data_IF_401215659976
#
_entry.id   IF_401215659976
#
_cell.length_a   1.000
_cell.length_b   1.000
_cell.length_c   1.000
_cell.angle_alpha   90.00
_cell.angle_beta   90.00
_cell.angle_gamma   90.00
#
_symmetry.space_group_name_H-M   'P 1'
#
loop_
_entity.id
_entity.type
_entity.pdbx_description
1 polymer ?
#
# COMPACT_ATOMS: atom_id res chain seq x y z
N UNK A 1 -36.90 10.99 50.20
CA UNK A 1 -36.89 10.60 48.86
C UNK A 1 -35.72 11.39 47.90
N UNK A 2 -35.32 12.08 48.67
CA UNK A 2 -34.28 13.22 47.82
C UNK A 2 -32.77 12.58 47.77
N UNK A 3 -32.59 11.42 48.81
CA UNK A 3 -30.88 10.49 48.90
C UNK A 3 -30.47 10.31 48.00
N UNK A 4 -31.73 9.32 47.33
CA UNK A 4 -31.56 7.75 46.39
C UNK A 4 -31.31 8.37 44.65
N UNK A 5 -32.07 10.01 44.81
CA UNK A 5 -31.70 10.29 43.38
C UNK A 5 -30.35 10.57 43.07
N UNK A 6 -29.77 11.43 44.61
CA UNK A 6 -28.06 12.23 44.16
C UNK A 6 -27.15 11.02 44.30
N UNK A 7 -27.39 9.85 44.56
CA UNK A 7 -26.71 8.88 44.77
C UNK A 7 -26.74 7.74 42.67
N UNK A 8 -28.04 8.14 42.63
CA UNK A 8 -28.84 7.43 40.74
C UNK A 8 -27.67 8.41 40.28
N UNK A 9 -27.92 9.70 40.16
CA UNK A 9 -26.93 10.78 39.20
C UNK A 9 -25.65 10.33 39.65
N UNK A 10 -24.78 10.60 40.75
CA UNK A 10 -23.80 9.79 41.01
C UNK A 10 -22.68 8.73 40.21
N UNK A 11 -23.82 8.14 40.14
CA UNK A 11 -23.73 7.17 39.63
C UNK A 11 -23.78 6.73 38.19
N UNK A 12 -24.55 7.43 37.89
CA UNK A 12 -24.61 7.92 36.01
C UNK A 12 -23.36 9.13 35.68
N UNK A 13 -23.15 9.54 36.31
CA UNK A 13 -22.42 10.29 36.00
C UNK A 13 -20.80 9.44 36.08
N UNK A 14 -20.31 8.70 36.98
CA UNK A 14 -19.25 7.61 36.86
C UNK A 14 -19.22 6.58 35.76
N UNK A 15 -20.52 6.05 35.59
CA UNK A 15 -20.11 5.36 34.37
C UNK A 15 -19.90 5.94 33.08
N UNK A 16 -20.68 7.30 33.30
CA UNK A 16 -20.71 7.81 31.49
C UNK A 16 -19.05 8.64 31.44
N UNK A 17 -18.36 8.98 32.56
CA UNK A 17 -17.54 9.18 32.52
C UNK A 17 -16.03 8.27 32.22
N UNK A 18 -16.34 6.74 32.81
CA UNK A 18 -15.89 5.45 32.72
C UNK A 18 -16.09 5.14 30.95
N UNK A 19 -17.38 5.22 30.92
CA UNK A 19 -17.59 5.02 29.22
C UNK A 19 -17.20 6.03 28.21
N UNK A 20 -16.81 7.23 28.36
CA UNK A 20 -16.02 8.34 27.54
C UNK A 20 -14.46 8.23 27.64
N UNK A 21 -14.04 7.69 28.70
CA UNK A 21 -12.76 7.10 29.03
C UNK A 21 -12.18 6.38 28.56
N UNK A 22 -13.18 5.25 28.32
CA UNK A 22 -12.60 3.55 27.25
C UNK A 22 -12.96 3.97 26.13
N UNK A 23 -13.52 4.61 25.46
CA UNK A 23 -13.98 5.04 24.16
C UNK A 23 -12.89 6.25 24.09
N UNK A 24 -12.46 6.85 24.49
CA UNK A 24 -11.31 7.71 24.40
C UNK A 24 -10.09 7.07 24.37
N UNK A 25 -9.58 6.18 25.56
CA UNK A 25 -8.90 5.38 25.76
C UNK A 25 -8.81 4.19 24.30
N UNK A 26 -10.15 3.65 23.60
CA UNK A 26 -10.09 3.03 22.62
C UNK A 26 -9.21 3.95 21.07
N UNK A 27 -9.93 4.96 21.33
CA UNK A 27 -9.84 5.81 19.86
C UNK A 27 -8.50 6.10 19.88
N UNK A 28 -7.53 6.28 21.31
CA UNK A 28 -6.16 6.43 20.96
C UNK A 28 -5.24 5.04 21.56
N UNK A 29 -5.75 3.89 21.50
CA UNK A 29 -5.29 2.92 21.36
C UNK A 29 -5.74 2.34 20.07
N UNK A 30 -6.36 3.06 19.39
CA UNK A 30 -6.96 2.17 17.80
C UNK A 30 -6.21 3.10 16.46
N UNK A 31 -6.07 4.36 17.33
CA UNK A 31 -5.38 5.21 16.31
C UNK A 31 -3.68 5.17 16.37
N UNK A 32 -3.41 4.14 15.30
CA UNK A 32 -2.06 4.37 15.31
C UNK A 32 -0.98 5.16 14.64
N UNK A 33 -1.23 6.18 15.15
CA UNK A 33 -0.66 7.12 15.08
C UNK A 33 0.32 7.29 17.16
N UNK A 34 1.22 6.21 17.11
CA UNK A 34 1.96 6.26 18.42
C UNK A 34 3.16 6.89 18.09
N UNK A 35 3.53 8.31 18.99
CA UNK A 35 4.54 8.97 18.55
C UNK A 35 5.77 8.54 19.92
N UNK A 36 5.70 7.40 20.55
CA UNK A 36 6.53 7.00 21.65
C UNK A 36 7.69 5.71 21.05
N UNK A 37 8.83 6.16 20.86
CA UNK A 37 10.19 5.48 20.26
C UNK A 37 10.14 3.90 21.39
N UNK A 38 9.06 4.31 22.45
CA UNK A 38 9.30 2.79 23.42
C UNK A 38 8.03 2.23 23.39
N UNK A 39 7.36 2.27 22.74
CA UNK A 39 6.27 1.71 22.74
C UNK A 39 6.38 0.15 22.53
N UNK A 40 5.69 -0.42 23.80
CA UNK A 40 5.95 -2.39 23.29
C UNK A 40 5.15 -3.02 22.27
N UNK A 41 4.11 -2.14 21.56
CA UNK A 41 3.62 -2.61 20.23
C UNK A 41 3.94 -2.13 19.17
N UNK A 42 4.78 -0.92 18.78
CA UNK A 42 5.60 -1.07 17.38
C UNK A 42 6.91 -1.25 17.93
N UNK A 43 7.37 -1.73 18.80
CA UNK A 43 8.63 -2.76 19.09
C UNK A 43 8.27 -4.17 19.54
N UNK A 44 7.16 -4.29 19.53
CA UNK A 44 6.59 -5.31 18.83
C UNK A 44 7.45 -6.36 18.11
N UNK A 45 8.75 -7.38 18.37
CA UNK A 45 9.90 -7.95 17.61
C UNK A 45 8.71 -8.81 16.05
N UNK A 46 7.04 -9.36 16.73
CA UNK A 46 6.68 -9.68 16.00
C UNK A 46 6.09 -9.03 14.41
N UNK A 47 6.02 -7.35 14.64
CA UNK A 47 5.42 -5.93 14.16
C UNK A 47 6.70 -6.71 12.42
N UNK A 48 5.90 -5.86 11.38
CA UNK A 48 7.39 -5.74 10.31
C UNK A 48 8.72 -4.44 10.59
N UNK A 49 7.90 -3.32 11.41
CA UNK A 49 9.12 -2.51 12.01
C UNK A 49 10.07 -3.15 13.12
N UNK A 50 9.53 -4.10 13.86
CA UNK A 50 9.94 -4.80 15.04
C UNK A 50 11.13 -5.93 14.65
N UNK A 51 10.77 -5.94 13.78
CA UNK A 51 11.67 -6.96 12.68
C UNK A 51 12.99 -6.47 11.89
N UNK A 52 12.66 -5.34 11.08
CA UNK A 52 13.43 -4.52 10.45
C UNK A 52 14.70 -4.08 11.38
N UNK A 53 14.08 -3.52 12.51
CA UNK A 53 14.82 -3.09 13.53
C UNK A 53 15.68 -4.01 13.86
N UNK A 54 15.05 -5.26 14.66
CA UNK A 54 16.37 -6.29 14.77
C UNK A 54 17.17 -6.71 14.05
N UNK A 55 16.98 -6.69 12.74
CA UNK A 55 17.64 -7.49 11.61
C UNK A 55 18.43 -6.48 11.34
N UNK A 56 18.45 -4.91 11.45
CA UNK A 56 19.62 -3.88 11.21
C UNK A 56 20.31 -4.14 12.22
N UNK A 57 19.83 -4.37 13.52
CA UNK A 57 20.64 -3.98 15.14
C UNK A 57 21.48 -6.13 14.74
N UNK A 58 21.25 -6.97 14.23
CA UNK A 58 22.19 -7.84 14.03
C UNK A 58 23.26 -7.87 12.72
N UNK A 59 22.98 -7.42 11.93
CA UNK A 59 23.93 -6.76 10.69
C UNK A 59 25.36 -5.96 11.22
N UNK A 60 24.75 -4.72 12.32
CA UNK A 60 25.25 -3.79 12.29
C UNK A 60 25.45 -2.40 11.80
N UNK A 61 25.32 -1.72 12.86
CA UNK A 61 25.23 -0.01 12.42
C UNK A 61 26.63 0.89 12.12
N UNK A 62 27.21 0.62 11.33
CA UNK A 62 28.28 1.79 11.06
C UNK A 62 27.98 3.12 11.16
N UNK A 63 28.17 4.54 11.41
CA UNK A 63 28.20 5.32 11.58
C UNK A 63 28.13 6.00 9.74
N UNK A 64 26.73 6.22 9.59
CA UNK A 64 26.71 7.13 7.97
C UNK A 64 26.38 6.14 7.16
N UNK A 65 26.02 5.09 7.75
CA UNK A 65 25.50 3.54 6.77
C UNK A 65 24.25 3.68 6.58
N UNK A 66 24.11 2.93 5.14
CA UNK A 66 22.33 2.72 5.12
C UNK A 66 21.75 2.43 6.13
N UNK A 67 22.28 1.55 6.68
CA UNK A 67 21.47 0.98 8.19
C UNK A 67 21.22 1.75 8.83
N UNK A 68 22.24 2.86 9.00
CA UNK A 68 22.14 4.15 10.00
C UNK A 68 20.64 4.68 9.93
N UNK A 69 20.64 5.15 8.35
CA UNK A 69 19.83 6.06 8.04
C UNK A 69 18.13 5.49 8.14
N UNK A 70 18.14 3.98 7.59
CA UNK A 70 17.14 3.55 7.86
C UNK A 70 16.34 3.19 9.26
N UNK A 71 16.94 2.82 10.02
CA UNK A 71 17.10 2.66 11.77
C UNK A 71 16.88 3.94 11.96
N UNK A 72 17.60 5.56 11.41
CA UNK A 72 17.10 6.63 12.47
C UNK A 72 15.80 6.76 11.56
N UNK A 73 15.20 6.67 10.56
CA UNK A 73 13.79 6.89 9.71
C UNK A 73 12.89 5.79 10.25
N UNK A 74 13.37 4.49 10.82
CA UNK A 74 11.82 3.97 11.59
C UNK A 74 11.49 4.42 13.00
N UNK A 75 13.06 4.60 13.64
CA UNK A 75 12.86 5.63 15.06
C UNK A 75 12.03 6.68 15.10
N UNK A 76 12.03 7.29 13.82
CA UNK A 76 11.28 8.90 13.38
C UNK A 76 10.18 8.65 12.92
N UNK A 77 9.45 7.79 12.43
CA UNK A 77 8.65 7.41 11.93
C UNK A 77 7.07 8.14 11.81
N UNK A 78 6.94 7.93 13.11
CA UNK A 78 5.51 8.62 13.24
C UNK A 78 5.54 10.23 13.69
N UNK A 79 6.65 10.71 14.00
CA UNK A 79 7.56 12.44 13.66
C UNK A 79 7.24 12.51 12.44
N UNK A 80 7.65 11.59 11.38
CA UNK A 80 7.98 12.27 9.53
C UNK A 80 6.42 12.23 9.34
N UNK A 81 5.64 11.21 9.57
CA UNK A 81 4.46 10.76 9.30
C UNK A 81 3.37 12.02 9.86
N UNK A 82 3.60 12.77 10.90
CA UNK A 82 2.66 14.02 11.53
C UNK A 82 3.50 14.98 10.74
N UNK A 83 4.40 15.25 10.16
CA UNK A 83 4.63 16.32 9.10
C UNK A 83 4.40 16.33 7.97
N UNK A 84 4.24 15.35 6.97
CA UNK A 84 3.75 15.07 5.40
C UNK A 84 2.27 14.54 5.86
N UNK A 85 1.92 14.52 4.66
CA UNK A 85 0.34 14.06 3.40
C UNK A 85 0.31 12.46 4.02
N UNK A 86 2.03 11.97 3.72
CA UNK A 86 2.16 10.43 3.46
C UNK A 86 2.16 9.91 4.98
N UNK A 87 1.38 9.40 5.02
CA UNK A 87 1.35 8.53 6.38
C UNK A 87 1.31 6.82 6.09
N UNK A 88 2.78 6.49 5.88
CA UNK A 88 3.08 5.14 5.16
C UNK A 88 2.88 4.22 6.62
N UNK A 89 1.93 2.93 6.60
CA UNK A 89 1.88 2.10 7.78
C UNK A 89 3.31 1.38 8.39
N UNK A 90 4.15 1.59 7.53
CA UNK A 90 5.68 0.43 8.01
C UNK A 90 6.48 1.46 7.63
N UNK A 91 7.14 2.21 6.86
CA UNK A 91 8.44 3.01 6.63
C UNK A 91 8.64 4.14 6.21
N UNK A 92 8.92 5.04 6.24
CA UNK A 92 8.88 6.38 5.81
C UNK A 92 10.19 6.77 5.84
N UNK A 93 11.05 6.79 4.59
CA UNK A 93 12.06 7.52 4.04
C UNK A 93 12.16 8.98 3.50
N UNK A 94 12.88 10.17 3.98
CA UNK A 94 13.34 11.06 4.02
C UNK A 94 13.66 11.49 2.65
N UNK A 95 13.31 12.77 2.02
CA UNK A 95 14.26 13.46 1.00
C UNK A 95 13.23 12.78 -0.28
N UNK A 96 12.54 12.36 -0.30
CA UNK A 96 12.12 11.49 -1.95
C UNK A 96 11.32 12.83 -2.15
N UNK A 97 11.66 13.01 -3.18
CA UNK A 97 10.79 13.96 -4.53
C UNK A 97 8.71 14.22 -4.57
N UNK A 98 8.50 15.20 -4.36
CA UNK A 98 6.84 14.65 -4.43
C UNK A 98 6.12 14.44 -5.98
N UNK A 99 7.23 14.63 -6.72
CA UNK A 99 6.79 14.29 -7.55
C UNK A 99 6.43 12.71 -8.35
N UNK A 100 5.43 11.88 -8.55
CA UNK A 100 5.65 11.02 -9.54
C UNK A 100 6.28 10.85 -10.55
N UNK A 101 7.56 10.73 -10.74
CA UNK A 101 8.36 10.79 -12.27
C UNK A 101 7.72 9.95 -13.39
N UNK A 102 8.17 10.20 -14.70
CA UNK A 102 7.74 9.05 -15.62
C UNK A 102 8.98 8.09 -14.96
N UNK A 103 8.06 6.95 -15.16
CA UNK A 103 8.62 5.86 -14.57
C UNK A 103 8.94 5.05 -16.61
N UNK A 104 10.22 5.06 -17.23
CA UNK A 104 10.62 4.34 -18.71
C UNK A 104 9.86 3.32 -18.41
N UNK A 105 9.64 2.56 -17.55
CA UNK A 105 8.89 1.01 -17.31
C UNK A 105 7.28 1.06 -17.74
N UNK A 106 6.83 2.22 -17.81
CA UNK A 106 5.49 2.75 -18.08
C UNK A 106 5.68 2.50 -19.75
N UNK A 107 6.24 2.63 -20.36
CA UNK A 107 6.00 2.85 -22.19
C UNK A 107 5.87 1.19 -22.33
N UNK A 108 6.52 0.39 -21.42
CA UNK A 108 6.55 -1.37 -21.92
C UNK A 108 5.47 -1.44 -21.84
N UNK A 109 4.58 -1.32 -21.38
CA UNK A 109 3.10 -1.90 -20.86
C UNK A 109 2.36 -0.94 -21.69
N UNK A 110 2.69 -0.09 -22.34
CA UNK A 110 1.54 0.72 -23.28
C UNK A 110 2.01 0.50 -25.02
N UNK A 111 3.08 -0.58 -24.74
CA UNK A 111 3.75 -0.84 -26.10
C UNK A 111 3.11 -2.43 -26.72
N UNK A 112 3.03 -2.96 -25.64
CA UNK A 112 2.48 -4.12 -24.97
C UNK A 112 0.94 -4.18 -24.75
N UNK A 113 -0.13 -3.36 -24.40
CA UNK A 113 -1.06 -3.10 -24.23
C UNK A 113 -2.59 -3.79 -25.35
N UNK A 114 -2.17 -4.40 -26.51
CA UNK A 114 -3.29 -5.27 -26.89
C UNK A 114 -3.09 -6.52 -26.90
N UNK A 115 -1.41 -7.02 -26.24
CA UNK A 115 -1.52 -8.22 -26.11
C UNK A 115 -1.69 -8.71 -24.62
N UNK A 116 -1.44 -7.53 -23.94
CA UNK A 116 -1.77 -7.94 -22.59
C UNK A 116 -3.76 -7.86 -22.72
N UNK A 117 -4.13 -6.56 -23.10
CA UNK A 117 -5.48 -6.85 -22.94
C UNK A 117 -6.46 -8.23 -23.57
N UNK A 118 -5.66 -8.66 -24.92
CA UNK A 118 -6.06 -9.89 -25.44
C UNK A 118 -6.38 -11.09 -24.19
N UNK A 119 -4.96 -11.26 -23.60
CA UNK A 119 -4.67 -12.31 -22.75
C UNK A 119 -5.80 -12.10 -21.77
N UNK A 120 -5.66 -11.02 -21.16
CA UNK A 120 -6.75 -10.57 -20.04
C UNK A 120 -8.24 -10.54 -20.75
N UNK A 121 -8.84 -10.74 -21.38
CA UNK A 121 -10.25 -10.78 -22.24
C UNK A 121 -10.45 -12.18 -22.06
N UNK A 122 -9.39 -12.84 -22.88
CA UNK A 122 -9.70 -14.14 -22.43
C UNK A 122 -9.38 -15.12 -21.34
N UNK A 123 -8.69 -14.61 -20.24
CA UNK A 123 -8.64 -15.03 -18.66
C UNK A 123 -9.91 -15.02 -18.49
N UNK A 124 -10.61 -13.70 -18.51
CA UNK A 124 -12.35 -13.76 -18.18
C UNK A 124 -13.09 -14.14 -18.77
N UNK A 125 -13.25 -14.30 -20.01
CA UNK A 125 -14.08 -15.38 -20.83
C UNK A 125 -13.90 -16.99 -19.98
N UNK A 126 -12.69 -17.47 -19.80
CA UNK A 126 -12.94 -18.63 -18.92
C UNK A 126 -12.94 -19.19 -17.86
N UNK A 127 -12.68 -17.70 -16.90
CA UNK A 127 -13.25 -17.78 -15.39
C UNK A 127 -13.87 -16.62 -15.20
N UNK A 128 -15.04 -16.61 -15.95
CA UNK A 128 -16.08 -15.19 -15.55
C UNK A 128 -17.04 -15.22 -14.66
N UNK A 129 -17.51 -16.53 -14.50
CA UNK A 129 -18.00 -17.00 -13.61
C UNK A 129 -17.58 -16.68 -12.15
N UNK A 130 -16.31 -16.69 -11.77
CA UNK A 130 -15.28 -16.43 -10.61
C UNK A 130 -15.16 -15.29 -10.01
N UNK A 131 -15.92 -14.81 -9.02
CA UNK A 131 -15.92 -13.43 -8.40
C UNK A 131 -14.53 -13.42 -7.49
N UNK A 132 -13.87 -12.47 -8.15
CA UNK A 132 -12.79 -12.17 -7.44
C UNK A 132 -12.46 -10.75 -7.07
N UNK A 133 -12.39 -9.98 -6.68
CA UNK A 133 -11.82 -8.96 -6.63
C UNK A 133 -10.27 -7.97 -7.01
N UNK A 134 -9.34 -8.73 -6.06
CA UNK A 134 -7.92 -8.94 -6.73
C UNK A 134 -7.56 -10.20 -7.29
N UNK A 135 -6.82 -10.31 -8.09
CA UNK A 135 -5.83 -11.56 -9.01
C UNK A 135 -4.27 -10.97 -8.71
N UNK A 136 -3.57 -11.57 -7.40
CA UNK A 136 -2.37 -11.65 -6.95
C UNK A 136 -1.34 -12.72 -7.88
N UNK A 137 -0.17 -11.49 -8.85
CA UNK A 137 0.36 -12.47 -9.14
C UNK A 137 1.73 -12.52 -8.29
N UNK A 138 2.15 -10.81 -7.44
CA UNK A 138 2.68 -11.09 -6.21
C UNK A 138 1.97 -10.15 -5.07
N UNK A 139 2.09 -10.37 -4.14
CA UNK A 139 1.66 -10.55 -2.90
C UNK A 139 2.82 -10.22 -1.57
N UNK A 140 3.33 -8.95 -1.46
CA UNK A 140 4.44 -8.73 -0.70
C UNK A 140 5.55 -9.22 -1.02
N UNK A 141 5.88 -9.57 -2.45
CA UNK A 141 7.07 -9.99 -2.91
C UNK A 141 6.79 -11.17 -3.02
N UNK A 142 6.09 -12.06 -2.51
CA UNK A 142 5.93 -13.19 -2.75
C UNK A 142 5.38 -14.01 -4.23
N UNK A 143 5.35 -14.97 -5.08
CA UNK A 143 4.87 -14.88 -6.29
C UNK A 143 3.88 -15.99 -6.20
N UNK A 144 2.87 -15.48 -6.64
CA UNK A 144 1.84 -16.73 -6.79
C UNK A 144 1.74 -17.56 -8.35
N UNK A 145 3.06 -18.17 -8.24
CA UNK A 145 2.82 -18.70 -9.12
C UNK A 145 2.22 -19.83 -10.02
N UNK A 146 0.95 -20.39 -9.34
CA UNK A 146 -0.32 -21.03 -10.19
C UNK A 146 -1.25 -19.95 -10.89
N UNK A 147 -1.33 -18.30 -10.48
CA UNK A 147 -1.98 -17.24 -10.87
C UNK A 147 -0.60 -16.72 -11.72
N UNK A 148 0.52 -17.09 -11.87
CA UNK A 148 1.00 -16.24 -12.92
C UNK A 148 1.30 -17.56 -14.41
N UNK A 149 0.97 -18.85 -14.20
CA UNK A 149 1.08 -19.67 -14.81
C UNK A 149 -0.30 -19.59 -16.32
N UNK A 150 -1.53 -18.77 -15.43
CA UNK A 150 -2.54 -18.45 -16.19
C UNK A 150 -2.41 -17.84 -17.06
N UNK A 151 -1.80 -16.34 -16.86
CA UNK A 151 -1.50 -15.48 -17.54
C UNK A 151 0.23 -15.01 -17.97
N UNK A 152 0.71 -16.03 -18.78
CA UNK A 152 1.98 -16.05 -19.23
C UNK A 152 2.58 -15.03 -19.79
N UNK A 153 1.80 -14.04 -20.71
CA UNK A 153 2.25 -12.62 -21.33
C UNK A 153 2.83 -11.97 -20.31
N UNK A 154 1.32 -11.95 -19.53
CA UNK A 154 1.56 -10.45 -18.56
C UNK A 154 2.95 -10.79 -17.51
N UNK A 155 3.01 -11.84 -17.00
CA UNK A 155 4.14 -12.55 -16.57
C UNK A 155 5.10 -11.99 -17.08
N UNK A 156 5.74 -12.93 -18.70
CA UNK A 156 6.58 -12.46 -19.37
C UNK A 156 7.10 -10.96 -19.32
N UNK A 157 6.19 -10.07 -19.82
CA UNK A 157 6.22 -8.36 -19.62
C UNK A 157 6.60 -8.16 -18.39
N UNK A 158 6.00 -8.53 -17.27
CA UNK A 158 6.29 -7.75 -16.05
C UNK A 158 8.03 -8.37 -15.60
N UNK A 159 8.51 -9.57 -16.06
CA UNK A 159 9.69 -9.60 -15.93
C UNK A 159 10.99 -9.00 -16.85
N UNK A 160 9.98 -7.85 -17.65
CA UNK A 160 11.73 -6.83 -18.46
C UNK A 160 10.72 -5.47 -17.60
N UNK A 161 10.16 -5.50 -16.81
CA UNK A 161 10.14 -4.32 -15.97
C UNK A 161 11.31 -4.17 -14.70
N UNK A 162 12.52 -3.34 -15.31
CA UNK A 162 13.31 -3.57 -14.10
C UNK A 162 13.48 -2.67 -12.68
N UNK A 163 12.29 -2.07 -12.90
CA UNK A 163 12.08 -0.84 -11.42
C UNK A 163 10.23 -1.45 -10.68
N UNK A 164 10.04 -2.45 -11.48
CA UNK A 164 8.91 -3.18 -10.28
C UNK A 164 9.81 -3.81 -9.04
N UNK A 165 9.25 -3.64 -7.96
CA UNK A 165 9.64 -4.05 -6.48
C UNK A 165 9.39 -5.71 -6.29
N UNK A 166 8.74 -6.04 -6.67
CA UNK A 166 8.29 -7.62 -7.13
C UNK A 166 9.17 -8.24 -7.97
N UNK A 167 9.69 -7.69 -8.86
CA UNK A 167 10.60 -8.99 -9.88
C UNK A 167 11.91 -8.83 -9.20
N UNK A 168 12.79 -7.95 -9.18
CA UNK A 168 14.11 -8.15 -8.71
C UNK A 168 14.15 -8.15 -7.15
N UNK A 169 12.86 -8.35 -6.31
CA UNK A 169 13.22 -8.25 -4.89
C UNK A 169 12.38 -9.23 -4.23
N UNK A 170 12.38 -10.52 -4.68
CA UNK A 170 11.60 -11.71 -4.04
C UNK A 170 11.19 -11.63 -2.46
N UNK A 171 10.11 -11.64 -2.18
CA UNK A 171 9.82 -11.39 -0.62
C UNK A 171 9.85 -10.00 -0.19
N UNK A 172 10.55 -8.40 -0.96
CA UNK A 172 9.99 -7.65 -0.52
C UNK A 172 9.19 -6.95 0.38
N UNK A 173 8.32 -7.27 1.02
CA UNK A 173 7.16 -6.48 1.51
C UNK A 173 6.55 -5.47 0.90
N UNK A 174 7.58 -4.49 0.13
CA UNK A 174 6.89 -3.56 -0.56
C UNK A 174 6.44 -3.88 -2.00
N UNK A 175 6.55 -4.86 -2.79
CA UNK A 175 6.25 -5.40 -3.84
C UNK A 175 4.98 -6.26 -3.87
N UNK A 176 4.17 -5.28 -4.70
CA UNK A 176 2.51 -6.28 -5.13
C UNK A 176 2.53 -5.67 -6.52
N UNK A 177 1.88 -6.98 -7.24
CA UNK A 177 1.70 -7.20 -8.63
C UNK A 177 -0.13 -8.02 -8.60
N UNK A 178 -1.02 -7.14 -9.09
CA UNK A 178 -2.33 -7.50 -8.99
C UNK A 178 -3.61 -7.17 -10.45
N UNK A 179 -4.07 -8.18 -10.81
CA UNK A 179 -5.44 -7.41 -11.19
C UNK A 179 -6.54 -7.32 -10.73
N UNK A 180 -6.72 -5.81 -10.68
CA UNK A 180 -7.91 -5.11 -10.10
C UNK A 180 -9.76 -5.56 -10.83
N UNK A 181 -10.59 -6.41 -10.20
CA UNK A 181 -11.69 -6.39 -10.91
C UNK A 181 -12.85 -5.64 -10.38
N UNK A 182 -13.38 -4.28 -10.67
CA UNK A 182 -14.01 -3.51 -9.41
C UNK A 182 -15.19 -3.18 -10.47
N UNK A 183 -16.30 -3.97 -9.65
CA UNK A 183 -17.51 -3.98 -10.84
C UNK A 183 -18.68 -3.04 -9.62
N UNK A 184 -18.53 -2.61 -8.64
CA UNK A 184 -19.23 -2.16 -7.46
C UNK A 184 -18.45 -0.81 -6.72
N UNK A 185 -18.56 0.14 -6.46
CA UNK A 185 -18.28 0.83 -5.19
C UNK A 185 -18.96 0.18 -3.55
N UNK A 186 -19.10 -1.13 -3.86
CA UNK A 186 -18.97 -2.02 -2.60
C UNK A 186 -17.59 -3.32 -1.97
N UNK A 187 -16.70 -2.92 -3.16
CA UNK A 187 -15.46 -3.65 -2.67
C UNK A 187 -14.88 -2.89 -1.87
N UNK A 188 -14.08 -3.19 -0.90
CA UNK A 188 -13.41 -2.57 -0.04
C UNK A 188 -12.21 -2.13 -0.38
N UNK A 189 -12.15 -1.42 -1.82
CA UNK A 189 -11.00 -0.75 -2.18
C UNK A 189 -11.44 0.60 -2.34
N UNK A 190 -12.81 1.05 -1.80
CA UNK A 190 -13.55 2.57 -1.92
C UNK A 190 -12.74 3.05 -0.13
N UNK A 191 -12.42 1.73 0.90
CA UNK A 191 -11.90 2.63 2.70
C UNK A 191 -10.36 2.97 1.43
N UNK A 192 -10.27 4.64 2.40
CA UNK A 192 -9.60 5.19 2.72
C UNK A 192 -7.93 4.38 3.08
N UNK A 193 -6.66 4.22 2.59
CA UNK A 193 -6.16 3.28 2.50
C UNK A 193 -4.58 4.15 2.93
N UNK A 194 -3.71 3.75 3.59
CA UNK A 194 -2.13 4.22 2.99
C UNK A 194 -1.32 3.05 2.91
N UNK A 195 -0.16 2.73 1.78
CA UNK A 195 0.55 1.79 1.43
C UNK A 195 1.87 1.58 3.18
N UNK A 196 2.24 0.68 2.82
CA UNK A 196 3.65 0.69 3.58
C UNK A 196 4.33 1.12 3.72
N UNK A 197 4.87 2.00 2.25
CA UNK A 197 6.01 3.08 2.55
C UNK A 197 6.23 3.91 1.53
N UNK A 198 6.42 5.18 1.77
CA UNK A 198 6.18 6.35 0.36
C UNK A 198 7.85 6.24 -0.53
N UNK A 199 8.52 4.95 -0.11
CA UNK A 199 9.53 4.36 -1.21
C UNK A 199 8.63 3.97 -2.52
N UNK A 200 7.46 3.41 -2.32
CA UNK A 200 6.94 2.93 -3.09
C UNK A 200 5.85 3.10 -3.91
N UNK A 201 5.97 3.65 -5.76
CA UNK A 201 4.50 4.56 -6.33
C UNK A 201 3.99 3.25 -6.68
N UNK A 202 2.71 3.75 -6.40
CA UNK A 202 1.95 2.39 -7.14
C UNK A 202 1.37 2.66 -8.90
N UNK A 203 1.32 1.99 -9.45
CA UNK A 203 0.63 2.39 -10.76
C UNK A 203 -0.50 1.65 -11.04
N UNK A 204 -1.44 2.02 -11.88
CA UNK A 204 -2.72 1.40 -12.16
C UNK A 204 -2.39 1.93 -13.80
N UNK A 205 -2.32 0.55 -14.64
CA UNK A 205 -2.90 0.64 -15.96
C UNK A 205 -4.08 -0.38 -16.28
N UNK A 206 -4.68 0.47 -16.98
CA UNK A 206 -6.54 0.22 -17.41
C UNK A 206 -6.33 -0.49 -18.73
N UNK A 207 -6.70 -1.92 -18.68
CA UNK A 207 -7.02 -2.91 -19.39
C UNK A 207 -8.26 -3.25 -20.28
N UNK A 208 -9.28 -2.95 -19.23
CA UNK A 208 -10.72 -3.20 -19.59
C UNK A 208 -11.42 -2.03 -18.67
N UNK A 209 -11.14 -0.72 -19.19
CA UNK A 209 -11.60 -0.30 -18.79
C UNK A 209 -12.44 0.76 -19.54
N UNK A 210 -13.56 1.28 -19.36
CA UNK A 210 -14.57 2.08 -19.94
C UNK A 210 -14.39 3.59 -20.05
N UNK A 211 -14.29 4.39 -21.08
CA UNK A 211 -14.17 6.01 -21.28
C UNK A 211 -14.95 6.25 -20.38
N UNK A 212 -16.47 5.86 -20.68
CA UNK A 212 -17.25 6.61 -19.83
C UNK A 212 -17.62 6.42 -18.29
N UNK A 213 -16.58 5.14 -18.00
CA UNK A 213 -17.02 4.40 -16.37
C UNK A 213 -16.42 5.53 -15.73
N UNK A 214 -15.68 6.55 -15.93
CA UNK A 214 -15.38 7.43 -14.62
C UNK A 214 -14.68 7.06 -13.48
N UNK A 215 -13.67 5.82 -13.50
CA UNK A 215 -12.84 5.01 -12.47
C UNK A 215 -11.87 5.93 -12.17
N UNK A 216 -11.91 5.90 -11.10
CA UNK A 216 -10.68 6.89 -10.57
C UNK A 216 -9.91 6.49 -9.28
N UNK A 217 -8.82 6.99 -9.20
CA UNK A 217 -7.95 7.02 -7.52
C UNK A 217 -8.56 8.33 -7.27
N UNK A 218 -8.74 8.64 -5.70
CA UNK A 218 -8.74 9.63 -4.83
C UNK A 218 -8.07 9.82 -4.58
N UNK A 219 -6.91 10.76 -4.31
CA UNK A 219 -5.22 11.22 -3.24
C UNK A 219 -6.09 12.30 -2.31
N UNK A 220 -5.94 11.76 -0.72
CA UNK A 220 -6.08 12.56 0.11
C UNK A 220 -7.79 13.38 -0.19
N UNK A 221 -8.80 12.71 -0.81
CA UNK A 221 -10.04 12.92 -0.45
C UNK A 221 -10.35 14.24 -1.32
N UNK A 222 -8.98 14.92 -2.73
CA UNK A 222 -9.30 16.02 -3.37
C UNK A 222 -8.79 15.67 -4.83
N UNK A 223 -7.67 15.16 -5.02
CA UNK A 223 -7.24 14.64 -6.30
C UNK A 223 -8.03 13.74 -7.20
N UNK A 224 -8.26 13.66 -7.86
CA UNK A 224 -9.40 12.56 -8.68
C UNK A 224 -7.80 11.90 -9.59
N UNK A 225 -7.56 11.09 -10.20
CA UNK A 225 -6.68 10.48 -11.19
C UNK A 225 -7.10 9.09 -11.76
N UNK A 226 -7.67 9.47 -12.99
CA UNK A 226 -8.59 8.42 -13.95
C UNK A 226 -7.73 7.29 -14.17
N UNK A 227 -8.30 6.11 -14.33
CA UNK A 227 -8.01 4.82 -14.49
C UNK A 227 -8.50 4.29 -16.28
N UNK A 228 -7.69 4.90 -17.05
CA UNK A 228 -8.06 4.48 -18.44
C UNK A 228 -7.51 3.58 -19.31
N UNK A 229 -8.24 3.24 -20.39
CA UNK A 229 -7.46 2.19 -21.33
C UNK A 229 -6.17 2.67 -21.79
N UNK A 230 -5.20 1.78 -21.72
CA UNK A 230 -3.87 2.39 -22.27
C UNK A 230 -3.41 3.21 -21.54
N UNK A 231 -3.61 3.59 -20.40
CA UNK A 231 -3.21 5.13 -19.61
C UNK A 231 -2.43 4.29 -18.35
N UNK A 232 -1.46 5.04 -18.11
CA UNK A 232 -0.98 4.82 -16.33
C UNK A 232 -0.77 5.79 -15.47
N UNK A 233 -2.01 5.29 -14.60
CA UNK A 233 -1.85 6.17 -13.44
C UNK A 233 -1.46 5.78 -12.21
N UNK A 234 -0.13 7.24 -11.82
CA UNK A 234 1.01 6.79 -10.86
C UNK A 234 0.59 7.59 -9.57
N UNK A 235 0.81 7.14 -8.84
CA UNK A 235 0.72 8.09 -7.20
C UNK A 235 1.71 7.31 -6.53
N UNK A 236 2.10 8.08 -5.08
CA UNK A 236 3.06 7.91 -4.14
C UNK A 236 1.92 7.08 -3.20
N UNK A 237 1.95 5.97 -2.75
CA UNK A 237 1.12 4.78 -2.27
C UNK A 237 1.30 4.88 -0.65
N UNK A 238 1.78 6.15 -0.44
CA UNK A 238 1.66 6.17 1.53
C UNK A 238 0.78 7.45 1.50
N UNK A 239 0.36 8.07 0.63
CA UNK A 239 -0.92 8.90 0.50
C UNK A 239 -2.27 8.30 0.77
N UNK A 240 -2.75 9.08 1.29
CA UNK A 240 -4.25 8.88 1.79
C UNK A 240 -5.08 8.49 0.51
N UNK A 241 -5.58 7.14 0.00
CA UNK A 241 -6.03 7.10 -1.19
C UNK A 241 -7.23 5.41 -1.23
N UNK A 242 -8.27 6.06 -2.12
CA UNK A 242 -9.30 5.02 -2.42
C UNK A 242 -9.79 4.93 -3.91
N UNK A 243 -9.77 3.92 -4.48
CA UNK A 243 -10.54 4.05 -5.73
C UNK A 243 -12.22 3.69 -5.58
N UNK A 244 -12.58 4.32 -6.72
CA UNK A 244 -14.08 4.92 -6.95
C UNK A 244 -14.32 4.87 -8.16
N UNK A 245 -15.28 3.63 -8.31
CA UNK A 245 -15.96 3.34 -9.58
C UNK A 245 -17.64 3.90 -9.56
N UNK A 246 -18.39 5.34 -9.74
CA UNK A 246 -19.21 5.72 -9.67
C UNK A 246 -20.02 5.24 -10.89
N UNK A 247 -19.89 4.90 -11.88
CA UNK A 247 -20.83 4.30 -13.12
C UNK A 247 -20.87 2.50 -12.64
N UNK A 248 -20.28 1.76 -11.87
CA UNK A 248 -20.62 0.52 -11.46
C UNK A 248 -20.24 -0.56 -12.28
N UNK A 249 -19.87 0.04 -13.98
CA UNK A 249 -19.35 -0.40 -14.65
C UNK A 249 -18.04 -1.51 -14.45
N UNK A 250 -17.97 -2.93 -14.68
CA UNK A 250 -17.09 -3.27 -15.29
C UNK A 250 -15.95 -2.94 -15.09
N UNK A 251 -14.37 -2.39 -14.24
CA UNK A 251 -13.05 -1.87 -14.66
C UNK A 251 -12.05 -3.48 -14.44
N UNK A 252 -11.29 -3.03 -15.18
CA UNK A 252 -10.20 -3.72 -15.37
C UNK A 252 -8.49 -3.37 -15.32
N UNK A 253 -7.91 -3.33 -14.52
CA UNK A 253 -6.44 -2.92 -14.26
C UNK A 253 -5.79 -3.35 -13.80
N UNK A 254 -4.36 -3.50 -14.20
CA UNK A 254 -3.09 -3.90 -13.72
C UNK A 254 -2.62 -2.98 -12.73
N UNK A 255 -2.23 -2.91 -11.24
CA UNK A 255 -1.81 -2.61 -10.26
C UNK A 255 -0.57 -3.40 -9.89
N UNK A 256 0.87 -2.23 -10.25
CA UNK A 256 1.87 -2.80 -10.05
C UNK A 256 2.55 -1.39 -9.03
N UNK A 257 3.30 -2.25 -7.94
CA UNK A 257 4.44 -1.17 -7.27
C UNK A 257 5.82 -0.82 -7.47
N UNK A 258 6.37 0.18 -7.69
CA UNK A 258 7.45 0.23 -8.11
C UNK A 258 8.46 1.31 -7.10
N UNK A 259 9.89 0.89 -7.00
CA UNK A 259 10.23 2.10 -6.39
C UNK A 259 10.46 3.03 -6.77
N UNK A 260 10.71 4.27 -5.63
CA UNK A 260 10.66 5.55 -6.07
C UNK A 260 12.01 6.12 -6.50
N UNK A 261 11.59 6.81 -7.80
CA UNK A 261 12.96 7.22 -8.60
C UNK A 261 14.29 7.74 -7.70
N UNK A 262 13.67 8.71 -7.02
CA UNK A 262 14.85 9.19 -6.34
C UNK A 262 15.87 8.16 -5.13
N UNK A 263 15.15 7.00 -5.31
CA UNK A 263 15.92 6.41 -4.37
C UNK A 263 17.23 5.30 -5.18
N UNK A 264 18.20 5.89 -4.27
CA UNK A 264 19.52 4.87 -5.20
C UNK A 264 19.60 3.50 -5.11
N UNK A 265 20.43 2.83 -6.32
CA UNK A 265 20.23 1.67 -6.38
C UNK A 265 20.16 0.63 -5.22
N UNK A 266 21.52 1.56 -4.39
CA UNK A 266 21.77 0.45 -2.99
C UNK A 266 20.82 0.93 -1.89
N UNK A 267 20.14 2.19 -2.05
CA UNK A 267 18.70 1.99 -1.11
C UNK A 267 17.95 0.81 -1.62
N UNK A 268 17.51 0.87 -2.61
CA UNK A 268 16.44 -0.04 -2.75
C UNK A 268 17.61 -1.27 -2.43
N UNK A 269 18.23 -1.69 -2.54
CA UNK A 269 18.72 -3.07 -2.80
C UNK A 269 18.93 -3.27 -0.91
N UNK A 270 19.31 -2.32 -0.42
CA UNK A 270 18.82 -2.47 1.29
C UNK A 270 17.35 -2.54 2.00
N UNK A 271 16.74 -1.90 1.56
CA UNK A 271 15.43 -1.48 1.98
C UNK A 271 14.62 -2.87 1.79
N UNK A 272 14.95 -3.98 -0.29
CA UNK A 272 14.54 -5.28 -0.28
C UNK A 272 14.97 -6.45 0.83
N UNK A 273 16.25 -5.63 1.40
CA UNK A 273 17.17 -7.04 2.56
C UNK A 273 16.01 -6.96 3.77
N UNK A 274 16.20 -5.73 4.09
CA UNK A 274 15.47 -5.23 5.24
C UNK A 274 13.98 -5.38 5.36
N UNK A 275 13.10 -5.54 4.36
CA UNK A 275 11.68 -5.56 4.72
C UNK A 275 11.30 -6.65 4.00
N UNK A 276 12.33 -7.31 3.78
CA UNK A 276 12.04 -8.98 3.66
C UNK A 276 11.17 -9.74 4.11
N UNK A 277 10.13 -10.42 3.61
CA UNK A 277 9.22 -11.26 4.84
C UNK A 277 10.28 -12.63 4.91
N UNK A 278 10.17 -13.17 6.21
CA UNK A 278 10.45 -14.14 6.46
C UNK A 278 9.46 -15.71 5.73
N UNK A 279 10.66 -16.53 5.73
CA UNK A 279 9.78 -17.10 4.79
C UNK A 279 10.36 -19.12 5.16
#
# INVERSE_FOLDING_TARGET
MLGDQVWFFRFIIVISVICVYRTLLNYVLSSNNCANPFCSKCLNSNSVRGRAISKIKNDGEEENSLNSIIHNNLFQHDRLCQKSDEKPTVYFHRGLGSNAAKLADQQVLIDHYDELRQEIVKFFQDNGEVQWHRFYLYKSGEENKGNCEKLPKLFEILHSLPNAICINNNYCLFGNCFLTRLVTNNSGEEKSQNGFTNCSIRMHFGLMCDDQSSAYVLINKRRRLPIENKVTTLYNGALEHSIQNPNSKQQVFLTIDFWHPDLSPDMRKQLAYIFRADV
#
